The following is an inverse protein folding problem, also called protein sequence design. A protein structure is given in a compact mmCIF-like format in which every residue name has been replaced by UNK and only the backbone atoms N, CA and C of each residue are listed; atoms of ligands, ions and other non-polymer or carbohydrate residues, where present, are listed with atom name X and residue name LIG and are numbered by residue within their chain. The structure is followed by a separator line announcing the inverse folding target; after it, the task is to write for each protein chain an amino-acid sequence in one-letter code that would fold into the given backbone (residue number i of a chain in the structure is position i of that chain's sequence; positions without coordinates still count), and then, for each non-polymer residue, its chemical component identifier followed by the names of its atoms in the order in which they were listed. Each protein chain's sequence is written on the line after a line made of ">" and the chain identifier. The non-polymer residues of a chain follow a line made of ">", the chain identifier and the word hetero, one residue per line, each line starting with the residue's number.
data_IF_271431704598
#
_entry.id   IF_271431704598
#
_cell.length_a   1.000
_cell.length_b   1.000
_cell.length_c   1.000
_cell.angle_alpha   90.00
_cell.angle_beta   90.00
_cell.angle_gamma   90.00
#
_symmetry.space_group_name_H-M   'P 1'
#
loop_
_entity.id
_entity.type
_entity.pdbx_description
1 polymer ?
#
# COMPACT_ATOMS: atom_id res chain seq x y z
N UNK A 1 -20.68 10.24 2.48
CA UNK A 1 -19.49 9.92 2.76
C UNK A 1 -18.78 8.95 2.01
N UNK A 2 -17.77 9.65 1.36
CA UNK A 2 -17.01 8.79 0.37
C UNK A 2 -15.90 7.58 1.07
N UNK A 3 -15.88 6.15 0.65
CA UNK A 3 -14.94 5.43 1.51
C UNK A 3 -13.54 5.49 0.37
N UNK A 4 -12.68 5.49 1.00
CA UNK A 4 -11.05 5.05 0.08
C UNK A 4 -11.52 4.06 0.37
N UNK A 5 -11.04 3.44 -0.94
CA UNK A 5 -10.55 2.36 -1.63
C UNK A 5 -9.11 1.27 -1.85
N UNK A 6 -9.04 0.46 -1.04
CA UNK A 6 -7.71 -0.03 -0.76
C UNK A 6 -7.71 -1.68 -1.70
N UNK A 7 -7.00 -2.08 -2.27
CA UNK A 7 -6.41 -2.78 -3.24
C UNK A 7 -5.61 -3.98 -2.40
N UNK A 8 -5.88 -5.25 -2.12
CA UNK A 8 -4.63 -5.98 -1.38
C UNK A 8 -4.10 -7.04 -2.67
N UNK A 9 -2.96 -6.87 -2.36
CA UNK A 9 -2.45 -8.25 -3.62
C UNK A 9 -1.42 -9.13 -2.32
N UNK A 10 -2.08 -10.13 -2.72
CA UNK A 10 -1.54 -11.41 -1.54
C UNK A 10 -2.24 -12.41 -2.04
N UNK A 11 -1.03 -13.38 -1.91
CA UNK A 11 -1.56 -14.67 -2.36
C UNK A 11 -1.77 -15.90 -1.41
N UNK A 12 -1.43 -15.46 -0.04
CA UNK A 12 -1.45 -16.75 1.02
C UNK A 12 -3.39 -15.92 1.78
N UNK A 13 -4.36 -17.44 1.36
CA UNK A 13 -5.23 -17.06 1.69
C UNK A 13 -5.91 -15.98 2.82
N UNK A 14 -5.53 -17.05 4.06
CA UNK A 14 -5.34 -16.58 5.58
C UNK A 14 -5.04 -15.16 5.37
N UNK A 15 -3.88 -15.05 5.52
CA UNK A 15 -3.26 -12.98 4.89
C UNK A 15 -4.22 -12.06 5.09
N UNK A 16 -4.33 -12.88 3.13
CA UNK A 16 -5.57 -11.76 2.94
C UNK A 16 -6.71 -11.52 3.32
N UNK A 17 -7.22 -12.47 3.62
CA UNK A 17 -8.52 -12.28 4.62
C UNK A 17 -8.57 -11.67 5.81
N UNK A 18 -7.23 -11.89 6.54
CA UNK A 18 -7.37 -11.00 7.80
C UNK A 18 -6.96 -9.69 7.31
N UNK A 19 -6.22 -9.29 6.27
CA UNK A 19 -5.58 -8.03 5.76
C UNK A 19 -7.43 -7.15 5.25
N UNK A 20 -8.02 -8.01 4.77
CA UNK A 20 -9.43 -7.87 4.07
C UNK A 20 -10.34 -7.27 5.38
N UNK A 21 -10.81 -8.03 5.94
CA UNK A 21 -11.43 -7.93 7.65
C UNK A 21 -10.86 -6.59 8.28
N UNK A 22 -9.92 -6.83 8.23
CA UNK A 22 -9.52 -5.45 9.10
C UNK A 22 -10.13 -4.07 8.70
N UNK A 23 -9.30 -4.20 7.18
CA UNK A 23 -9.40 -2.71 6.49
C UNK A 23 -10.88 -2.68 6.50
N UNK A 24 -11.93 -3.72 6.03
CA UNK A 24 -13.65 -2.99 6.22
C UNK A 24 -13.94 -2.73 7.72
N UNK A 25 -13.43 -3.89 8.69
CA UNK A 25 -14.10 -3.18 9.67
C UNK A 25 -13.65 -1.56 10.35
N UNK A 26 -12.32 -1.29 9.34
CA UNK A 26 -12.03 0.29 9.66
C UNK A 26 -12.27 1.27 8.97
N UNK A 27 -13.41 1.14 7.71
CA UNK A 27 -14.27 1.83 7.19
C UNK A 27 -14.08 1.50 5.62
N UNK A 28 -13.08 0.86 5.18
CA UNK A 28 -12.24 1.08 4.05
C UNK A 28 -13.20 0.30 2.67
N UNK A 29 -13.02 0.96 1.50
CA UNK A 29 -13.77 -0.72 0.51
C UNK A 29 -12.52 -1.16 0.53
N UNK A 30 -12.82 -2.64 0.10
CA UNK A 30 -11.38 -3.48 -0.14
C UNK A 30 -11.78 -4.19 -1.23
N UNK A 31 -10.68 -4.59 -2.60
CA UNK A 31 -10.76 -5.46 -3.39
C UNK A 31 -9.45 -6.32 -3.39
N UNK A 32 -9.47 -7.08 -3.42
CA UNK A 32 -8.70 -8.02 -3.27
C UNK A 32 -7.38 -8.86 -4.75
N UNK A 33 -6.53 -8.93 -4.56
CA UNK A 33 -5.93 -10.04 -5.84
C UNK A 33 -4.59 -10.59 -5.01
N UNK A 34 -4.61 -12.08 -6.13
CA UNK A 34 -3.85 -13.34 -5.17
C UNK A 34 -2.60 -13.09 -6.49
N UNK A 35 -2.11 -12.90 -6.94
CA UNK A 35 -1.46 -12.55 -8.40
C UNK A 35 -0.99 -11.07 -8.34
N UNK A 36 0.28 -10.56 -8.89
CA UNK A 36 0.70 -9.90 -9.76
C UNK A 36 0.25 -9.10 -10.83
N UNK A 37 -0.15 -10.35 -11.53
CA UNK A 37 -0.69 -9.92 -12.82
C UNK A 37 -2.18 -9.17 -12.39
N UNK A 38 -2.45 -10.31 -12.10
CA UNK A 38 -4.27 -9.61 -11.31
C UNK A 38 -4.33 -8.12 -10.55
N UNK A 39 -3.47 -8.02 -9.91
CA UNK A 39 -3.27 -7.09 -9.23
C UNK A 39 -2.67 -5.27 -10.23
N UNK A 40 -1.93 -5.59 -11.09
CA UNK A 40 -1.78 -4.99 -11.67
C UNK A 40 -2.77 -4.27 -12.84
N UNK A 41 -3.12 -5.08 -13.13
CA UNK A 41 -4.60 -4.88 -14.15
C UNK A 41 -5.77 -4.07 -12.92
N UNK A 42 -5.94 -4.97 -11.57
CA UNK A 42 -7.19 -4.39 -10.69
C UNK A 42 -6.78 -2.94 -10.25
N UNK A 43 -5.18 -2.53 -10.70
CA UNK A 43 -4.77 -1.01 -10.00
C UNK A 43 -5.13 -0.31 -10.75
N UNK A 44 -5.21 -0.81 -12.21
CA UNK A 44 -5.54 0.58 -13.29
C UNK A 44 -7.03 0.39 -13.70
N UNK A 45 -8.29 -0.58 -13.15
CA UNK A 45 -9.36 -1.03 -12.94
C UNK A 45 -9.65 -0.12 -12.19
N UNK A 46 -9.86 -0.26 -10.93
CA UNK A 46 -10.57 -0.17 -10.00
C UNK A 46 -9.91 1.14 -9.34
N UNK A 47 -8.95 1.50 -9.72
CA UNK A 47 -8.04 2.99 -9.20
C UNK A 47 -8.00 3.33 -7.63
N UNK A 48 -7.31 2.15 -7.26
CA UNK A 48 -7.60 2.44 -5.52
C UNK A 48 -6.79 3.53 -5.08
N UNK A 49 -7.02 4.36 -3.72
CA UNK A 49 -6.63 4.93 -3.00
C UNK A 49 -5.14 4.75 -2.56
N UNK A 50 -4.57 3.46 -2.16
CA UNK A 50 -4.15 2.45 -1.71
C UNK A 50 -3.61 1.28 -2.33
N UNK A 51 -2.63 0.76 -2.22
CA UNK A 51 -2.36 -0.80 -2.44
C UNK A 51 -1.35 -1.26 -1.54
N UNK A 52 -1.84 -2.22 -0.53
CA UNK A 52 -1.09 -2.91 -0.17
C UNK A 52 -0.52 -4.15 -1.03
N UNK A 53 0.73 -4.73 -0.93
CA UNK A 53 1.55 -5.13 -2.11
C UNK A 53 2.65 -6.09 -1.30
N UNK A 54 2.11 -7.53 -1.13
CA UNK A 54 3.10 -8.70 -0.97
C UNK A 54 4.88 -8.67 -2.07
N UNK A 55 5.50 -8.70 -0.81
CA UNK A 55 7.05 -8.89 -1.41
C UNK A 55 6.94 -10.22 -2.73
N UNK A 56 6.53 -11.13 -1.66
CA UNK A 56 6.80 -12.65 -2.32
C UNK A 56 5.69 -12.80 -3.07
N UNK A 57 5.30 -11.96 -4.13
CA UNK A 57 4.15 -13.18 -4.86
C UNK A 57 4.57 -13.82 -5.77
N UNK A 58 3.99 -15.31 -6.19
CA UNK A 58 4.69 -16.15 -7.26
C UNK A 58 4.31 -15.53 -8.61
N UNK A 59 5.16 -15.85 -9.71
CA UNK A 59 4.95 -15.31 -10.85
C UNK A 59 5.76 -14.30 -10.81
N UNK A 60 4.85 -13.14 -11.31
CA UNK A 60 5.85 -11.28 -11.16
C UNK A 60 5.61 -10.98 -9.85
N UNK A 61 6.92 -10.82 -8.91
CA UNK A 61 7.28 -10.19 -7.68
C UNK A 61 6.52 -9.63 -7.42
N UNK A 62 6.61 -8.59 -6.01
CA UNK A 62 5.93 -7.23 -5.65
C UNK A 62 6.66 -6.14 -6.35
N UNK A 63 7.68 -6.57 -5.95
CA UNK A 63 8.92 -5.84 -6.90
C UNK A 63 9.10 -5.05 -8.01
N UNK A 64 8.55 -6.18 -8.66
CA UNK A 64 8.32 -6.10 -10.23
C UNK A 64 7.05 -5.42 -10.50
N UNK A 65 6.11 -5.51 -9.79
CA UNK A 65 4.38 -4.55 -9.71
C UNK A 65 4.62 -3.36 -9.21
N UNK A 66 5.15 -2.95 -8.46
CA UNK A 66 5.94 -1.77 -7.82
C UNK A 66 6.58 -1.02 -8.94
N UNK A 67 7.28 -1.74 -9.75
CA UNK A 67 7.93 -0.96 -10.98
C UNK A 67 7.24 -0.82 -11.92
N UNK A 68 6.28 -2.01 -12.17
CA UNK A 68 5.19 -1.53 -13.53
C UNK A 68 4.48 -0.67 -12.88
N UNK A 69 3.97 -0.46 -11.44
CA UNK A 69 3.13 1.14 -11.20
C UNK A 69 3.59 1.99 -11.72
N UNK A 70 5.01 2.31 -11.22
CA UNK A 70 5.37 3.16 -11.30
C UNK A 70 5.58 3.75 -12.52
N UNK A 71 6.15 3.21 -13.36
CA UNK A 71 6.14 3.45 -14.57
C UNK A 71 5.04 3.77 -15.67
N UNK A 72 4.08 3.47 -15.49
CA UNK A 72 2.45 3.43 -15.93
C UNK A 72 2.25 5.15 -15.72
N UNK A 73 1.79 5.67 -16.55
CA UNK A 73 1.57 7.18 -16.29
C UNK A 73 0.15 7.52 -15.47
N UNK A 74 -0.81 6.07 -15.45
CA UNK A 74 -1.92 6.29 -14.92
C UNK A 74 -1.82 5.68 -13.46
N UNK A 75 -0.78 4.99 -12.99
CA UNK A 75 -0.57 4.52 -11.91
C UNK A 75 0.93 5.15 -11.31
N UNK A 76 1.47 5.87 -11.62
CA UNK A 76 2.79 6.11 -11.34
C UNK A 76 2.49 6.98 -9.96
N UNK A 77 1.39 7.68 -9.54
CA UNK A 77 0.90 8.23 -7.89
C UNK A 77 0.74 7.59 -7.13
N UNK A 78 0.22 6.21 -7.53
CA UNK A 78 -0.52 5.33 -6.56
C UNK A 78 -0.14 5.04 -5.08
N UNK A 79 -0.70 5.49 -3.96
CA UNK A 79 0.58 5.03 -2.73
C UNK A 79 0.54 3.39 -2.39
N UNK A 80 1.19 2.83 -2.37
CA UNK A 80 1.94 1.30 -2.07
C UNK A 80 2.41 1.33 -0.75
N UNK A 81 1.53 -0.03 -0.03
CA UNK A 81 2.69 0.16 1.35
C UNK A 81 2.96 -1.52 1.05
N UNK A 82 4.17 -1.62 0.91
CA UNK A 82 4.83 -3.18 1.07
C UNK A 82 4.55 -3.94 2.12
N UNK A 83 4.07 -5.43 1.85
CA UNK A 83 4.05 -6.17 2.98
C UNK A 83 5.46 -6.92 2.61
N UNK A 84 6.10 -7.50 3.78
CA UNK A 84 7.36 -8.24 3.73
C UNK A 84 7.60 -9.08 4.91
N UNK A 85 8.26 -10.09 4.84
CA UNK A 85 8.74 -11.24 5.84
C UNK A 85 10.07 -10.76 6.47
N UNK A 86 10.45 -10.66 7.97
CA UNK A 86 11.02 -10.27 8.63
C UNK A 86 12.27 -10.91 8.29
N UNK A 87 13.60 -10.25 7.82
CA UNK A 87 15.03 -10.82 7.32
C UNK A 87 14.84 -10.23 5.58
N UNK A 88 13.94 -8.96 5.22
CA UNK A 88 13.71 -8.96 3.84
C UNK A 88 14.19 -7.48 3.30
N UNK A 89 15.47 -7.19 4.45
CA UNK A 89 15.89 -5.68 4.53
C UNK A 89 16.50 -5.09 3.15
N UNK A 90 17.12 -6.13 2.03
CA UNK A 90 17.50 -5.71 0.86
C UNK A 90 15.97 -5.25 0.43
N UNK A 91 14.96 -6.49 0.28
CA UNK A 91 14.06 -5.91 -0.46
C UNK A 91 13.31 -4.63 -0.19
N UNK A 92 13.34 -4.48 1.15
CA UNK A 92 12.56 -3.28 1.43
C UNK A 92 13.43 -2.09 0.94
N UNK A 93 14.09 -1.85 0.79
CA UNK A 93 15.45 -0.85 0.56
C UNK A 93 14.80 -0.76 -1.01
N UNK A 94 15.21 -2.09 -1.89
CA UNK A 94 14.77 -1.90 -3.20
C UNK A 94 13.17 -1.51 -3.73
N UNK A 95 12.69 -1.74 -2.44
CA UNK A 95 10.92 -1.11 -2.91
C UNK A 95 10.74 0.41 -2.38
N UNK A 96 11.37 0.70 -1.29
CA UNK A 96 11.36 2.27 -0.83
C UNK A 96 12.26 2.75 -2.20
N UNK A 97 13.20 2.44 -2.79
CA UNK A 97 14.46 3.37 -3.67
C UNK A 97 13.02 2.88 -5.45
N UNK A 98 12.06 1.99 -5.51
CA UNK A 98 11.17 2.44 -6.52
C UNK A 98 9.90 3.09 -6.38
N UNK A 99 9.47 3.59 -4.61
CA UNK A 99 8.88 4.66 -4.91
C UNK A 99 8.05 4.05 -4.29
N UNK A 100 7.92 2.95 -3.32
CA UNK A 100 6.85 2.82 -1.79
C UNK A 100 6.74 3.55 -1.00
N UNK A 101 5.88 3.89 -0.61
CA UNK A 101 5.52 4.98 0.15
C UNK A 101 5.61 4.13 1.82
N UNK A 102 5.78 3.52 1.58
CA UNK A 102 6.17 2.74 3.42
C UNK A 102 5.98 0.97 3.09
N UNK A 103 6.63 0.14 4.46
CA UNK A 103 5.92 -1.40 4.30
C UNK A 103 6.04 -2.07 5.95
N UNK A 104 5.30 -2.93 5.40
CA UNK A 104 4.94 -3.75 7.32
C UNK A 104 5.47 -4.86 7.04
N UNK A 105 5.86 -5.08 8.34
CA UNK A 105 7.01 -6.20 8.34
C UNK A 105 5.67 -7.45 9.04
N UNK A 106 5.32 -8.94 8.27
CA UNK A 106 4.90 -9.99 8.80
C UNK A 106 5.57 -9.98 10.14
N UNK A 107 4.92 -10.64 11.08
CA UNK A 107 3.46 -11.11 11.24
C UNK A 107 3.46 -9.19 11.47
N UNK A 108 2.38 -8.68 11.33
CA UNK A 108 1.23 -7.42 11.76
C UNK A 108 0.50 -7.69 12.72
N UNK A 109 0.35 -6.58 13.68
CA UNK A 109 -0.97 -6.14 14.44
C UNK A 109 -1.91 -5.41 13.43
N UNK A 110 -3.34 -5.85 13.34
CA UNK A 110 -4.53 -4.92 12.92
C UNK A 110 -4.35 -3.50 13.52
N UNK A 111 -3.77 -3.22 14.65
CA UNK A 111 -3.78 -1.68 14.63
C UNK A 111 -2.72 -0.91 14.11
N UNK A 112 -1.29 -1.56 13.71
CA UNK A 112 -0.48 -1.08 12.68
C UNK A 112 -0.41 -0.87 11.39
N UNK A 113 -1.59 -2.41 10.43
CA UNK A 113 -2.17 -2.13 9.79
C UNK A 113 -2.86 -0.84 9.36
N UNK A 114 -3.65 -0.47 10.26
CA UNK A 114 -4.80 0.41 9.87
C UNK A 114 -4.25 1.82 10.39
N UNK A 115 -3.15 2.01 11.09
CA UNK A 115 -2.61 3.19 11.26
C UNK A 115 -2.10 3.53 10.26
N UNK A 116 -0.83 2.56 9.37
CA UNK A 116 -0.03 2.76 8.21
C UNK A 116 -1.08 3.22 7.53
N UNK A 117 -2.31 2.57 6.91
CA UNK A 117 -2.96 2.48 5.96
C UNK A 117 -3.76 4.07 6.15
N UNK A 118 -3.96 4.82 7.52
CA UNK A 118 -4.55 6.08 7.24
C UNK A 118 -3.27 7.17 6.93
N UNK A 119 -1.93 6.59 7.90
CA UNK A 119 -0.95 7.63 7.83
C UNK A 119 -0.63 8.05 6.16
N UNK A 120 -0.49 6.90 5.30
CA UNK A 120 -0.34 7.10 3.94
C UNK A 120 -1.80 7.78 3.18
N UNK A 121 -3.23 7.23 3.42
CA UNK A 121 -3.86 7.96 2.85
C UNK A 121 -3.85 9.47 2.74
N UNK A 122 -3.67 10.04 4.50
CA UNK A 122 -3.99 11.27 5.04
C UNK A 122 -3.04 12.14 4.34
N UNK A 123 -1.52 11.47 3.96
CA UNK A 123 -0.70 12.64 3.34
C UNK A 123 -0.74 12.33 2.13
N UNK A 124 -1.36 11.98 0.86
CA UNK A 124 -2.04 11.43 -0.29
C UNK A 124 -2.69 12.41 -0.32
N UNK A 125 -3.98 12.50 0.76
CA UNK A 125 -5.03 13.55 0.45
C UNK A 125 -5.06 15.14 0.98
N UNK A 126 -3.85 15.34 1.18
CA UNK A 126 -3.95 16.74 1.62
C UNK A 126 -3.48 17.53 0.82
N UNK A 127 -3.65 17.48 -0.47
CA UNK A 127 -2.90 18.29 -1.51
C UNK A 127 -2.46 19.46 -1.02
N UNK A 128 -2.08 20.44 -1.08
CA UNK A 128 -1.62 21.51 -1.07
C UNK A 128 -2.30 22.21 -0.10
N UNK A 129 -1.92 21.48 1.07
CA UNK A 129 -3.07 22.49 2.18
C UNK A 129 -1.84 23.03 2.67
N UNK A 130 -1.45 23.68 2.37
CA UNK A 130 -0.59 24.77 2.87
C UNK A 130 -0.46 25.09 4.42
N UNK A 131 -1.34 24.83 4.99
CA UNK A 131 -0.96 25.50 6.23
C UNK A 131 -0.64 24.20 6.90
N UNK A 132 -0.92 23.01 6.62
CA UNK A 132 -0.50 22.04 7.23
C UNK A 132 1.06 21.86 6.42
N UNK A 133 0.95 22.01 5.82
CA UNK A 133 2.13 21.53 5.38
C UNK A 133 3.28 22.02 6.17
N UNK A 134 3.12 22.57 6.83
CA UNK A 134 4.10 23.27 7.37
C UNK A 134 4.38 21.94 8.91
N UNK A 135 4.13 22.15 8.79
CA UNK A 135 4.17 21.53 9.92
C UNK A 135 4.61 20.81 9.58
N UNK A 136 4.57 21.11 9.73
CA UNK A 136 5.27 20.43 10.47
C UNK A 136 6.04 20.06 10.56
N UNK A 137 5.65 20.30 10.27
CA UNK A 137 5.98 19.71 10.11
C UNK A 137 6.59 19.11 10.90
N UNK A 138 6.57 19.58 11.24
CA UNK A 138 6.73 19.02 11.01
C UNK A 138 7.59 18.37 11.93
N UNK A 139 7.39 19.01 12.02
CA UNK A 139 7.61 18.30 12.21
C UNK A 139 7.91 18.08 12.69
N UNK A 140 8.03 18.33 12.54
CA UNK A 140 8.61 17.44 13.13
C UNK A 140 8.91 16.81 13.68
N UNK A 141 8.69 16.94 13.46
CA UNK A 141 9.13 16.16 13.93
C UNK A 141 9.46 15.49 13.97
N UNK A 142 9.26 15.87 13.83
CA UNK A 142 10.21 15.01 14.22
C UNK A 142 10.30 14.60 13.89
#
# INVERSE_FOLDING_TARGET
>A
MNKERILVIEDEEDILALIHFNLVKAGFQVECAMTGEEGFTKVREYKPDLVFLDLMLPGIDGLEVCRRLRQAPDTQETPIIMLTAKGEEDDIVQGLELGADDYITKPFSPQILQARARAVLRRRGKPDTPADSEQPIEIHDL
#
